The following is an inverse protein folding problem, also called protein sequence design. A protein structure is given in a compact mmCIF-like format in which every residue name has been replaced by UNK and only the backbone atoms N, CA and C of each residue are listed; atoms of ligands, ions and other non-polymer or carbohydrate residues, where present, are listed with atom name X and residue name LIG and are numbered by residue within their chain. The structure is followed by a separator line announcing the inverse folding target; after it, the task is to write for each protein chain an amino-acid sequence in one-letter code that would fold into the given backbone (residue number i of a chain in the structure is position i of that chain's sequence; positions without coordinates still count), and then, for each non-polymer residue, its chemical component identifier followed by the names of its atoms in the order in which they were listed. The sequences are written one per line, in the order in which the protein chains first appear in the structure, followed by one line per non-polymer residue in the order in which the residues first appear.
data_IF_182531981887
#
_entry.id   IF_182531981887
#
_cell.length_a   1.000
_cell.length_b   1.000
_cell.length_c   1.000
_cell.angle_alpha   90.00
_cell.angle_beta   90.00
_cell.angle_gamma   90.00
#
_symmetry.space_group_name_H-M   'P 1'
#
loop_
_entity.id
_entity.type
_entity.pdbx_description
1 polymer ?
#
# COMPACT_ATOMS: atom_id res chain seq x y z
N UNK A 1 3.54 -25.93 21.40
CA UNK A 1 3.24 -27.00 20.69
C UNK A 1 3.61 -26.28 19.55
N UNK A 2 4.66 -27.50 19.03
CA UNK A 2 4.96 -26.57 17.40
C UNK A 2 3.73 -26.73 16.46
N UNK A 3 4.06 -25.26 15.72
CA UNK A 3 2.77 -25.61 14.27
C UNK A 3 3.23 -26.39 13.52
N UNK A 4 1.57 -26.77 13.39
CA UNK A 4 1.53 -27.86 12.24
C UNK A 4 2.30 -27.45 10.72
N UNK A 5 3.05 -28.83 10.24
CA UNK A 5 3.52 -28.32 8.89
C UNK A 5 2.46 -28.86 8.03
N UNK A 6 1.28 -27.98 7.63
CA UNK A 6 0.40 -27.93 6.80
C UNK A 6 0.79 -28.79 5.35
N UNK A 7 2.14 -27.99 4.63
CA UNK A 7 1.78 -28.34 3.21
C UNK A 7 2.62 -29.63 3.31
N UNK A 8 3.72 -29.86 4.11
CA UNK A 8 4.01 -31.48 4.19
C UNK A 8 3.06 -32.49 4.58
N UNK A 9 2.40 -32.70 5.35
CA UNK A 9 1.36 -33.19 5.92
C UNK A 9 0.15 -33.24 4.63
N UNK A 10 -0.32 -32.28 4.10
CA UNK A 10 -1.16 -32.01 2.65
C UNK A 10 -0.64 -33.15 1.71
N UNK A 11 0.34 -33.04 1.11
CA UNK A 11 1.45 -33.29 0.38
C UNK A 11 1.21 -34.85 0.57
N UNK A 12 1.38 -35.91 1.51
CA UNK A 12 1.06 -37.02 1.90
C UNK A 12 0.20 -37.45 2.13
N UNK A 13 -1.05 -36.93 2.70
CA UNK A 13 -2.23 -37.18 2.90
C UNK A 13 -3.07 -35.86 2.96
N UNK A 14 -3.80 -35.41 1.83
CA UNK A 14 -5.06 -34.35 1.55
C UNK A 14 -6.37 -34.35 2.46
N UNK A 15 -6.71 -35.75 2.86
CA UNK A 15 -7.81 -35.93 3.10
C UNK A 15 -7.77 -35.85 4.77
N UNK A 16 -6.62 -36.60 5.45
CA UNK A 16 -6.03 -36.13 6.87
C UNK A 16 -5.86 -35.23 7.31
N UNK A 17 -5.14 -34.38 6.29
CA UNK A 17 -4.44 -32.53 6.90
C UNK A 17 -6.08 -32.10 6.72
N UNK A 18 -6.77 -31.99 6.05
CA UNK A 18 -8.19 -31.40 5.98
C UNK A 18 -9.16 -31.69 7.41
N UNK A 19 -9.17 -33.03 7.72
CA UNK A 19 -9.86 -33.73 8.61
C UNK A 19 -9.22 -32.79 10.52
N UNK A 20 -7.77 -33.21 10.41
CA UNK A 20 -6.96 -32.40 11.55
C UNK A 20 -7.54 -31.01 11.25
N UNK A 21 -7.07 -30.30 9.89
CA UNK A 21 -7.62 -28.76 9.89
C UNK A 21 -9.02 -28.38 10.69
N UNK A 22 -10.17 -29.73 10.53
CA UNK A 22 -11.52 -29.00 10.66
C UNK A 22 -11.15 -29.12 12.38
N UNK A 23 -11.10 -29.75 12.88
CA UNK A 23 -11.04 -30.29 14.10
C UNK A 23 -10.34 -29.01 15.01
N UNK A 24 -9.12 -28.70 14.25
CA UNK A 24 -8.03 -27.57 15.08
C UNK A 24 -9.55 -26.17 15.05
N UNK A 25 -9.97 -26.47 13.98
CA UNK A 25 -11.10 -24.49 12.97
C UNK A 25 -11.91 -24.41 14.36
N UNK A 26 -12.71 -25.99 14.38
CA UNK A 26 -14.02 -25.98 15.07
C UNK A 26 -13.58 -25.77 17.00
N UNK A 27 -12.57 -26.27 17.27
CA UNK A 27 -11.94 -26.49 18.89
C UNK A 27 -11.68 -24.48 19.18
N UNK A 28 -10.85 -24.04 17.59
CA UNK A 28 -10.62 -22.74 18.03
C UNK A 28 -12.19 -21.51 18.03
N UNK A 29 -13.00 -21.62 17.20
CA UNK A 29 -14.30 -21.41 16.92
C UNK A 29 -15.21 -21.56 18.36
N UNK A 30 -14.87 -22.44 19.41
CA UNK A 30 -15.55 -22.79 20.39
C UNK A 30 -14.78 -22.20 21.60
N UNK A 31 -13.79 -21.24 21.42
CA UNK A 31 -12.87 -20.93 22.20
C UNK A 31 -11.82 -22.03 23.07
N UNK A 32 -11.76 -23.22 22.99
CA UNK A 32 -11.12 -24.77 22.89
C UNK A 32 -9.87 -24.23 22.81
N UNK A 33 -8.91 -25.41 23.51
CA UNK A 33 -7.65 -25.37 23.00
C UNK A 33 -7.55 -26.80 22.44
N UNK A 34 -7.24 -26.51 21.27
CA UNK A 34 -7.14 -26.99 19.83
C UNK A 34 -5.74 -28.37 20.40
N UNK A 35 -5.99 -29.29 19.57
CA UNK A 35 -4.51 -30.40 19.79
C UNK A 35 -3.34 -29.84 19.31
N UNK A 36 -3.55 -29.42 17.85
CA UNK A 36 -1.91 -28.71 17.15
C UNK A 36 -2.41 -27.14 16.98
N UNK A 37 -1.36 -26.58 17.25
CA UNK A 37 -1.13 -25.18 16.86
C UNK A 37 -1.94 -24.88 15.53
N UNK A 38 -2.96 -23.90 14.78
CA UNK A 38 -2.63 -23.54 13.19
C UNK A 38 -1.28 -22.69 13.23
N UNK A 39 -1.17 -23.09 11.71
CA UNK A 39 -0.32 -21.67 11.28
C UNK A 39 -0.29 -20.48 11.77
N UNK A 40 0.74 -19.64 12.03
CA UNK A 40 0.77 -18.28 13.08
C UNK A 40 0.13 -17.50 11.94
N UNK A 41 0.23 -17.54 10.54
CA UNK A 41 -0.04 -16.75 9.64
C UNK A 41 -2.08 -16.76 9.42
N UNK A 42 -2.60 -17.93 10.07
CA UNK A 42 -3.83 -18.39 9.68
C UNK A 42 -4.41 -17.96 11.19
N UNK A 43 -3.88 -18.52 12.32
CA UNK A 43 -4.21 -18.04 13.75
C UNK A 43 -4.40 -16.40 13.83
N UNK A 44 -3.65 -15.70 13.49
CA UNK A 44 -3.64 -14.17 13.19
C UNK A 44 -5.03 -13.62 12.51
N UNK A 45 -5.08 -14.38 11.76
CA UNK A 45 -6.56 -13.74 10.62
C UNK A 45 -7.50 -14.44 11.17
N UNK A 46 -7.84 -15.51 11.89
CA UNK A 46 -8.75 -16.29 12.36
C UNK A 46 -9.13 -14.99 13.65
N UNK A 47 -7.88 -14.60 14.38
CA UNK A 47 -8.39 -13.65 15.47
C UNK A 47 -9.06 -12.32 15.26
N UNK A 48 -8.18 -11.70 13.53
CA UNK A 48 -9.14 -11.16 13.25
C UNK A 48 -10.88 -10.85 12.73
N UNK A 49 -11.03 -11.91 12.44
CA UNK A 49 -11.98 -12.46 11.80
C UNK A 49 -12.98 -12.48 13.01
N UNK A 50 -12.78 -13.24 14.16
CA UNK A 50 -13.59 -13.39 15.87
C UNK A 50 -13.42 -12.13 16.01
N UNK A 51 -12.36 -11.29 16.19
CA UNK A 51 -12.78 -9.85 16.66
C UNK A 51 -13.53 -8.60 15.49
N UNK A 52 -13.64 -9.06 14.27
CA UNK A 52 -14.49 -8.17 13.33
C UNK A 52 -15.86 -9.00 13.37
N UNK A 53 -16.11 -10.37 14.44
CA UNK A 53 -17.58 -10.11 13.80
C UNK A 53 -18.19 -11.57 12.66
N UNK A 54 -16.73 -11.32 11.55
CA UNK A 54 -17.28 -12.29 10.28
C UNK A 54 -17.78 -13.58 10.68
N UNK A 55 -19.02 -13.99 10.19
CA UNK A 55 -19.47 -15.36 10.21
C UNK A 55 -18.92 -16.59 9.47
N UNK A 56 -18.11 -17.73 10.57
CA UNK A 56 -18.17 -18.63 9.93
C UNK A 56 -19.02 -19.62 9.38
N UNK A 57 -19.92 -19.50 9.48
CA UNK A 57 -20.73 -20.49 8.48
C UNK A 57 -21.13 -19.46 6.81
N UNK A 58 -20.98 -18.04 6.87
CA UNK A 58 -21.57 -17.96 5.40
C UNK A 58 -20.29 -16.34 5.35
N UNK A 59 -19.64 -16.21 6.33
CA UNK A 59 -18.96 -14.93 6.08
C UNK A 59 -20.25 -13.62 5.74
N UNK A 60 -19.58 -12.24 5.80
CA UNK A 60 -20.52 -11.20 5.09
C UNK A 60 -20.86 -11.43 3.54
N UNK A 61 -21.95 -11.03 2.97
CA UNK A 61 -22.27 -10.68 2.03
C UNK A 61 -22.39 -9.27 1.30
N UNK A 62 -20.94 -9.32 0.31
CA UNK A 62 -20.56 -7.72 -0.39
C UNK A 62 -21.99 -8.00 -1.65
N UNK A 63 -21.96 -7.10 -1.87
CA UNK A 63 -23.02 -7.08 -3.23
C UNK A 63 -21.61 -6.94 -4.16
N UNK A 64 -21.81 -7.53 -5.48
CA UNK A 64 -21.10 -7.52 -6.75
C UNK A 64 -21.22 -6.72 -7.06
N UNK A 65 -19.91 -5.80 -7.70
CA UNK A 65 -19.46 -4.38 -8.49
C UNK A 65 -20.68 -4.78 -10.00
N UNK A 66 -21.23 -4.28 -10.48
CA UNK A 66 -21.78 -3.25 -11.40
C UNK A 66 -20.17 -3.86 -12.64
N UNK A 67 -20.83 -4.51 -14.49
CA UNK A 67 -20.05 -4.65 -15.27
C UNK A 67 -19.42 -3.86 -15.45
N UNK A 68 -19.84 -2.85 -15.64
CA UNK A 68 -19.23 -1.66 -15.66
C UNK A 68 -17.83 -0.87 -14.86
N UNK A 69 -18.04 -1.08 -13.84
CA UNK A 69 -17.45 -0.64 -12.58
C UNK A 69 -16.42 -1.59 -12.49
N UNK A 70 -16.56 -3.12 -12.57
CA UNK A 70 -15.48 -4.20 -12.92
C UNK A 70 -14.75 -3.54 -14.28
N UNK A 71 -15.39 -3.04 -15.37
CA UNK A 71 -14.61 -2.25 -16.67
C UNK A 71 -13.49 -1.45 -16.50
N UNK A 72 -14.37 -0.30 -15.43
CA UNK A 72 -13.84 0.60 -15.09
C UNK A 72 -12.31 0.43 -14.13
N UNK A 73 -12.46 -0.38 -13.41
CA UNK A 73 -11.40 -0.98 -12.46
C UNK A 73 -10.15 -1.33 -13.03
N UNK A 74 -10.73 -2.39 -14.27
CA UNK A 74 -9.79 -2.91 -15.34
C UNK A 74 -8.84 -1.80 -15.97
N UNK A 75 -9.49 -0.94 -16.35
CA UNK A 75 -8.50 0.00 -16.88
C UNK A 75 -7.78 1.10 -16.29
N UNK A 76 -8.38 1.18 -15.45
CA UNK A 76 -7.97 1.95 -14.87
C UNK A 76 -6.89 2.00 -13.54
N UNK A 77 -6.30 0.13 -13.44
CA UNK A 77 -5.66 -0.93 -12.52
C UNK A 77 -4.36 -0.90 -13.80
N UNK A 78 -3.43 -0.47 -12.71
CA UNK A 78 -1.46 -1.60 -13.46
C UNK A 78 -1.39 -2.29 -13.66
N UNK A 79 -2.68 -3.30 -12.88
CA UNK A 79 -2.80 -4.95 -12.91
C UNK A 79 -2.82 -5.52 -14.43
N UNK A 80 -3.89 -4.42 -15.16
CA UNK A 80 -3.89 -4.50 -16.83
C UNK A 80 -2.34 -4.88 -17.57
N UNK A 81 -1.43 -4.13 -17.10
CA UNK A 81 -0.22 -3.79 -18.08
C UNK A 81 0.72 -5.06 -17.42
N UNK A 82 0.60 -5.66 -16.14
CA UNK A 82 0.81 -7.55 -16.11
C UNK A 82 0.16 -8.04 -16.29
N UNK A 83 -0.84 -8.53 -17.02
CA UNK A 83 -1.86 -9.34 -17.06
C UNK A 83 -1.29 -10.53 -17.94
N UNK A 84 -0.82 -10.37 -19.07
CA UNK A 84 -0.39 -11.31 -20.09
C UNK A 84 0.63 -11.97 -19.19
N UNK A 85 1.76 -11.34 -18.36
CA UNK A 85 2.63 -12.30 -18.04
C UNK A 85 2.11 -13.05 -16.75
N UNK A 86 0.68 -12.50 -16.42
CA UNK A 86 0.34 -13.70 -15.06
C UNK A 86 -1.04 -14.85 -15.77
N UNK A 87 -0.86 -14.59 -17.24
CA UNK A 87 -1.81 -15.41 -17.23
C UNK A 87 -0.23 -16.53 -18.20
N UNK A 88 0.73 -16.02 -19.26
CA UNK A 88 1.45 -16.96 -19.52
C UNK A 88 1.73 -17.52 -18.51
N UNK A 89 2.47 -17.08 -17.33
CA UNK A 89 3.10 -17.87 -16.02
C UNK A 89 2.19 -18.80 -15.49
N UNK A 90 0.86 -18.74 -15.10
CA UNK A 90 -0.19 -19.04 -14.72
C UNK A 90 -0.78 -19.91 -15.09
N UNK A 91 -1.48 -19.56 -16.27
CA UNK A 91 -2.56 -20.01 -16.83
C UNK A 91 -2.30 -21.63 -17.76
N UNK A 92 -1.30 -21.39 -18.30
CA UNK A 92 -1.06 -22.61 -18.76
C UNK A 92 -0.78 -24.01 -17.57
N UNK A 93 -0.39 -24.09 -16.76
CA UNK A 93 -1.04 -25.42 -15.77
C UNK A 93 -1.63 -25.07 -15.02
N UNK A 94 -2.71 -23.62 -14.71
CA UNK A 94 -3.51 -23.92 -13.77
C UNK A 94 -5.03 -24.55 -14.46
N UNK A 95 -5.25 -24.77 -16.05
CA UNK A 95 -6.21 -25.32 -17.02
C UNK A 95 -5.71 -26.93 -16.76
N UNK A 96 -4.54 -27.54 -16.79
CA UNK A 96 -4.36 -29.16 -16.69
C UNK A 96 -4.38 -29.37 -15.12
N UNK A 97 -3.87 -28.74 -14.65
CA UNK A 97 -4.04 -28.52 -12.99
C UNK A 97 -5.40 -28.41 -12.65
N UNK A 98 -6.67 -28.50 -13.03
CA UNK A 98 -7.75 -28.73 -12.41
C UNK A 98 -7.54 -26.85 -11.76
N UNK A 99 -7.11 -26.10 -11.78
CA UNK A 99 -7.35 -24.53 -11.33
C UNK A 99 -7.67 -23.58 -12.02
N UNK A 100 -7.78 -22.52 -11.29
CA UNK A 100 -8.53 -20.74 -11.90
C UNK A 100 -7.38 -20.32 -11.15
N UNK A 101 -7.26 -18.70 -12.56
CA UNK A 101 -6.30 -17.58 -11.53
C UNK A 101 -7.54 -16.75 -11.36
N UNK A 102 -7.00 -15.99 -10.40
CA UNK A 102 -7.90 -14.91 -9.97
C UNK A 102 -7.17 -13.98 -9.66
N UNK A 103 -7.44 -12.64 -10.55
CA UNK A 103 -6.54 -11.37 -9.57
C UNK A 103 -7.65 -10.51 -9.78
N UNK A 104 -7.21 -10.09 -7.99
CA UNK A 104 -8.63 -9.02 -6.78
C UNK A 104 -7.29 -7.38 -7.12
N UNK A 105 -8.51 -6.80 -7.09
CA UNK A 105 -7.45 -5.26 -6.50
C UNK A 105 -7.28 -5.04 -5.36
N UNK A 106 -6.83 -4.26 -4.82
CA UNK A 106 -5.98 -4.02 -3.49
C UNK A 106 -6.79 -3.81 -2.32
N UNK A 107 -8.44 -3.56 -2.43
CA UNK A 107 -9.15 -3.97 -1.93
C UNK A 107 -10.30 -5.39 -2.34
N UNK A 108 -9.47 -6.19 -2.09
CA UNK A 108 -9.78 -7.82 -2.77
C UNK A 108 -11.00 -7.96 -3.47
N UNK A 109 -11.59 -6.98 -4.44
CA UNK A 109 -12.46 -7.25 -5.55
C UNK A 109 -11.71 -8.03 -6.91
N UNK A 110 -12.61 -8.97 -6.86
CA UNK A 110 -12.31 -9.48 -8.11
C UNK A 110 -12.27 -9.39 -9.81
N UNK A 111 -11.54 -8.89 -10.17
CA UNK A 111 -11.52 -7.96 -11.61
C UNK A 111 -10.94 -8.87 -12.50
N UNK A 112 -10.09 -10.00 -12.26
CA UNK A 112 -10.44 -10.91 -13.63
C UNK A 112 -10.57 -12.66 -12.85
N UNK A 113 -10.51 -13.08 -13.91
CA UNK A 113 -10.97 -15.15 -13.08
C UNK A 113 -10.73 -15.86 -14.74
N UNK A 114 -10.11 -16.73 -14.07
CA UNK A 114 -9.78 -17.56 -15.96
C UNK A 114 -9.24 -18.85 -15.53
N UNK A 115 -9.37 -20.13 -16.29
CA UNK A 115 -8.89 -21.17 -16.11
C UNK A 115 -9.83 -22.46 -16.30
N UNK A 116 -9.89 -23.35 -16.00
CA UNK A 116 -10.42 -24.89 -16.09
C UNK A 116 -11.89 -24.60 -15.45
N UNK A 117 -12.95 -24.83 -16.55
CA UNK A 117 -14.31 -24.20 -16.59
C UNK A 117 -15.16 -24.98 -15.79
N UNK A 118 -14.94 -26.38 -15.50
CA UNK A 118 -15.33 -27.08 -14.15
C UNK A 118 -14.93 -26.48 -12.98
N UNK A 119 -13.90 -25.65 -12.54
CA UNK A 119 -13.68 -25.41 -11.77
C UNK A 119 -14.26 -23.91 -11.39
N UNK A 120 -14.38 -23.27 -12.63
CA UNK A 120 -15.07 -21.75 -12.74
C UNK A 120 -16.62 -21.88 -12.25
N UNK A 121 -17.40 -23.07 -12.73
CA UNK A 121 -18.40 -23.01 -12.32
C UNK A 121 -18.96 -23.45 -10.83
N UNK A 122 -17.78 -24.28 -10.03
CA UNK A 122 -17.90 -24.39 -8.95
C UNK A 122 -17.53 -23.51 -8.00
N UNK A 123 -16.75 -22.48 -8.56
CA UNK A 123 -16.10 -21.27 -7.82
C UNK A 123 -17.33 -20.07 -7.48
N UNK A 124 -18.11 -20.39 -9.40
CA UNK A 124 -19.35 -19.41 -8.94
C UNK A 124 -20.93 -19.53 -7.68
N UNK A 125 -20.68 -20.99 -7.45
CA UNK A 125 -21.10 -21.71 -6.14
C UNK A 125 -20.66 -21.29 -5.27
N UNK A 126 -19.63 -20.41 -5.25
CA UNK A 126 -19.28 -20.07 -3.75
C UNK A 126 -19.21 -18.47 -3.67
N UNK A 127 -20.00 -17.92 -4.78
CA UNK A 127 -19.77 -16.15 -4.78
C UNK A 127 -18.30 -15.75 -5.22
N UNK A 128 -17.66 -16.70 -5.86
CA UNK A 128 -15.81 -16.60 -6.23
C UNK A 128 -16.04 -15.89 -7.55
N UNK A 129 -17.14 -14.77 -7.73
CA UNK A 129 -17.37 -14.23 -9.60
C UNK A 129 -17.11 -12.98 -9.68
N UNK A 130 -16.61 -12.52 -11.00
CA UNK A 130 -16.12 -10.92 -11.06
C UNK A 130 -17.12 -10.11 -10.42
N UNK A 131 -16.57 -9.36 -9.83
CA UNK A 131 -16.91 -8.08 -8.67
C UNK A 131 -17.16 -8.42 -7.48
N UNK A 132 -16.68 -9.44 -6.79
CA UNK A 132 -16.98 -9.76 -5.82
C UNK A 132 -15.90 -9.37 -4.92
N UNK A 133 -16.54 -9.41 -3.45
CA UNK A 133 -15.20 -8.80 -2.92
C UNK A 133 -14.91 -10.02 -1.68
N UNK A 134 -13.72 -10.30 -2.40
CA UNK A 134 -12.95 -11.33 -1.09
C UNK A 134 -12.18 -11.22 -0.47
N UNK A 135 -12.18 -9.41 0.02
CA UNK A 135 -11.40 -8.63 1.40
C UNK A 135 -11.51 -9.80 2.71
N UNK A 136 -10.33 -9.95 3.44
CA UNK A 136 -10.14 -10.88 4.61
C UNK A 136 -11.46 -10.24 5.40
N UNK A 137 -11.94 -9.40 5.47
CA UNK A 137 -13.05 -8.40 6.72
C UNK A 137 -14.49 -9.04 5.82
N UNK A 138 -15.05 -9.98 4.36
CA UNK A 138 -15.87 -10.14 4.11
C UNK A 138 -15.97 -11.53 4.08
N UNK A 139 -15.33 -11.89 3.32
CA UNK A 139 -15.18 -13.54 3.19
C UNK A 139 -14.54 -14.42 4.35
N UNK A 140 -13.69 -13.48 5.37
CA UNK A 140 -12.58 -14.79 6.33
C UNK A 140 -11.43 -14.85 5.74
N UNK A 141 -10.56 -15.81 6.05
CA UNK A 141 -9.42 -16.35 5.58
C UNK A 141 -9.51 -16.83 4.45
N UNK A 142 -8.39 -16.32 3.22
CA UNK A 142 -9.00 -16.53 2.27
C UNK A 142 -7.88 -16.43 1.14
N UNK A 143 -7.70 -16.87 0.07
CA UNK A 143 -6.33 -17.04 -0.79
C UNK A 143 -6.20 -15.08 -2.02
N UNK A 144 -6.99 -14.32 -1.44
CA UNK A 144 -7.01 -12.90 -2.06
C UNK A 144 -6.91 -12.41 -0.34
N UNK A 145 -7.86 -12.34 -0.12
CA UNK A 145 -8.35 -11.55 1.49
C UNK A 145 -6.45 -11.28 2.35
N UNK A 146 -6.59 -12.66 2.80
CA UNK A 146 -5.20 -12.86 3.49
C UNK A 146 -3.78 -12.39 3.06
N UNK A 147 -3.50 -12.56 1.58
CA UNK A 147 -2.46 -12.24 1.44
C UNK A 147 -2.40 -10.69 1.16
N UNK A 148 -3.07 -10.24 0.97
CA UNK A 148 -3.60 -8.56 0.94
C UNK A 148 -3.10 -8.01 2.10
N UNK A 149 -3.85 -8.59 3.26
CA UNK A 149 -3.60 -8.05 4.98
C UNK A 149 -2.22 -7.79 5.40
N UNK A 150 -1.34 -9.29 4.97
CA UNK A 150 -0.29 -9.46 5.55
C UNK A 150 0.75 -8.99 5.02
N UNK A 151 0.63 -8.51 3.32
CA UNK A 151 1.60 -8.40 2.58
C UNK A 151 2.99 -8.83 2.09
N UNK A 152 2.35 -11.01 2.10
CA UNK A 152 3.05 -11.41 1.83
C UNK A 152 2.45 -13.37 0.76
N UNK A 153 2.85 -13.94 0.06
CA UNK A 153 2.14 -15.00 0.00
C UNK A 153 1.80 -15.81 0.96
N UNK A 154 0.15 -16.20 0.88
CA UNK A 154 0.17 -17.38 1.87
C UNK A 154 -1.10 -18.46 0.89
N UNK A 155 -0.41 -19.51 1.47
CA UNK A 155 -1.04 -20.76 0.72
C UNK A 155 -2.15 -21.19 1.92
N UNK A 156 -3.61 -21.27 1.50
CA UNK A 156 -5.01 -21.90 2.29
C UNK A 156 -5.61 -22.70 2.22
N UNK A 157 -5.28 -23.78 2.96
CA UNK A 157 -5.60 -25.12 2.21
C UNK A 157 -6.94 -26.01 3.58
N UNK A 158 -7.49 -26.14 2.73
CA UNK A 158 -9.18 -26.75 3.27
C UNK A 158 -9.44 -25.42 4.68
N UNK A 159 -9.92 -26.56 6.12
CA UNK A 159 -10.27 -25.72 7.20
C UNK A 159 -9.34 -24.67 7.46
N UNK A 160 -8.27 -24.11 7.09
CA UNK A 160 -7.56 -22.97 7.50
C UNK A 160 -8.76 -21.66 6.67
N UNK A 161 -9.41 -22.11 5.64
CA UNK A 161 -10.20 -20.98 5.57
C UNK A 161 -11.29 -20.55 6.91
N UNK A 162 -11.55 -19.47 6.98
CA UNK A 162 -12.59 -19.10 7.92
C UNK A 162 -14.00 -20.03 7.75
N UNK A 163 -14.47 -19.53 6.67
CA UNK A 163 -15.99 -20.09 6.09
C UNK A 163 -15.71 -21.04 5.68
N UNK A 164 -16.87 -22.24 6.52
CA UNK A 164 -16.74 -23.20 5.96
C UNK A 164 -16.94 -23.79 4.74
N UNK A 165 -18.13 -23.22 4.04
CA UNK A 165 -18.54 -23.48 2.35
C UNK A 165 -16.82 -23.18 2.08
N UNK A 166 -15.94 -22.71 2.23
CA UNK A 166 -14.76 -23.14 1.35
C UNK A 166 -13.51 -24.23 1.75
N UNK A 167 -13.69 -24.79 2.68
CA UNK A 167 -12.96 -25.74 3.09
C UNK A 167 -12.80 -27.09 2.32
N UNK A 168 -13.73 -27.03 1.05
CA UNK A 168 -13.10 -28.04 0.05
C UNK A 168 -12.25 -27.41 -1.48
N UNK A 169 -11.88 -25.89 -0.73
CA UNK A 169 -10.65 -25.54 -1.55
C UNK A 169 -9.37 -25.56 -1.28
N UNK A 170 -8.39 -25.52 -1.87
CA UNK A 170 -7.01 -25.03 -1.28
C UNK A 170 -6.86 -23.60 -2.76
N UNK A 171 -6.13 -22.64 -1.43
CA UNK A 171 -5.86 -21.47 -2.45
C UNK A 171 -4.43 -20.71 -2.22
N UNK A 172 -4.02 -20.76 -3.46
CA UNK A 172 -2.51 -19.75 -3.28
C UNK A 172 -2.53 -18.29 -3.79
N UNK A 173 -2.40 -17.66 -2.85
CA UNK A 173 -2.39 -16.40 -3.16
C UNK A 173 -0.95 -15.41 -2.79
N UNK A 174 -0.48 -14.58 -4.11
CA UNK A 174 0.75 -13.86 -4.00
C UNK A 174 0.27 -12.04 -4.00
N UNK A 175 0.33 -11.20 -2.93
CA UNK A 175 0.44 -9.55 -3.06
C UNK A 175 1.19 -9.57 -4.82
N UNK A 176 0.82 -8.45 -5.54
CA UNK A 176 1.47 -7.36 -6.16
C UNK A 176 1.67 -6.53 -5.59
N UNK A 177 3.09 -5.56 -5.79
CA UNK A 177 2.99 -4.31 -5.39
C UNK A 177 3.46 -3.48 -6.51
N UNK A 178 3.37 -2.32 -6.00
CA UNK A 178 4.07 -1.19 -7.22
C UNK A 178 5.53 -1.46 -6.97
N UNK A 179 6.64 -1.56 -7.69
CA UNK A 179 7.45 -1.11 -7.44
C UNK A 179 8.54 0.27 -7.26
N UNK A 180 7.41 0.98 -7.68
CA UNK A 180 8.03 2.47 -7.05
C UNK A 180 7.94 3.08 -5.70
N UNK A 181 6.54 2.56 -5.31
CA UNK A 181 6.42 2.89 -4.09
C UNK A 181 5.95 2.17 -3.14
N UNK A 182 6.03 0.77 -3.19
CA UNK A 182 5.59 -0.20 -2.66
C UNK A 182 4.29 -0.64 -2.11
N UNK A 183 2.98 0.57 -2.72
CA UNK A 183 1.84 0.74 -2.56
C UNK A 183 1.11 -1.18 -3.12
N UNK A 184 0.23 -1.94 -2.07
CA UNK A 184 -0.43 -2.98 -3.02
C UNK A 184 -1.40 -2.78 -4.57
N UNK A 185 -1.03 -3.51 -5.36
CA UNK A 185 -1.67 -3.23 -6.74
C UNK A 185 -2.98 -4.19 -6.68
N UNK A 186 -2.75 -5.48 -6.02
CA UNK A 186 -3.59 -6.31 -6.04
C UNK A 186 -2.73 -7.46 -5.51
N UNK A 187 -3.77 -8.63 -5.50
CA UNK A 187 -3.42 -9.88 -5.64
C UNK A 187 -3.80 -10.92 -6.76
N UNK A 188 -2.93 -11.80 -6.83
CA UNK A 188 -2.87 -12.62 -8.26
C UNK A 188 -3.26 -14.54 -6.77
N UNK A 189 -3.99 -14.63 -7.46
CA UNK A 189 -4.54 -16.30 -6.63
C UNK A 189 -4.53 -17.07 -7.45
N UNK A 190 -4.76 -18.27 -7.21
CA UNK A 190 -4.42 -19.96 -8.37
C UNK A 190 -5.46 -20.72 -7.07
N UNK A 191 -7.01 -21.08 -7.17
CA UNK A 191 -7.67 -21.58 -6.79
C UNK A 191 -7.99 -22.75 -7.10
N UNK A 192 -8.16 -24.22 -6.53
CA UNK A 192 -8.80 -25.64 -7.31
C UNK A 192 -9.34 -26.28 -5.85
N UNK A 193 -9.85 -27.35 -6.15
CA UNK A 193 -10.62 -28.56 -5.35
C UNK A 193 -9.35 -28.31 -4.48
N UNK A 194 -9.84 -29.04 -3.52
CA UNK A 194 -8.96 -29.96 -2.45
C UNK A 194 -7.67 -30.46 -2.96
N UNK A 195 -8.11 -31.47 -3.54
CA UNK A 195 -7.41 -32.79 -4.35
C UNK A 195 -5.80 -32.00 -5.43
N UNK A 196 -6.30 -30.79 -5.33
CA UNK A 196 -5.11 -30.34 -6.41
C UNK A 196 -4.41 -29.77 -5.51
N UNK A 197 -4.01 -29.81 -4.28
CA UNK A 197 -3.43 -28.92 -3.11
C UNK A 197 -1.82 -29.79 -3.49
N UNK A 198 -1.34 -28.84 -4.11
CA UNK A 198 0.60 -29.21 -3.71
C UNK A 198 1.20 -27.92 -3.70
N UNK A 199 2.48 -28.73 -2.21
CA UNK A 199 3.03 -27.54 -1.67
C UNK A 199 4.29 -26.60 -2.42
N UNK A 200 4.34 -27.17 -3.93
CA UNK A 200 5.67 -25.82 -4.69
C UNK A 200 3.85 -25.12 -5.68
N UNK A 201 2.90 -24.84 -5.53
CA UNK A 201 1.81 -23.85 -5.85
C UNK A 201 1.87 -22.34 -5.29
N UNK A 202 1.71 -22.00 -3.53
CA UNK A 202 2.90 -20.70 -3.40
C UNK A 202 4.12 -20.22 -4.07
N UNK A 203 5.20 -21.23 -3.89
CA UNK A 203 6.32 -20.65 -4.47
C UNK A 203 6.12 -20.13 -5.71
N UNK A 204 5.14 -21.07 -6.91
CA UNK A 204 5.32 -20.78 -8.12
C UNK A 204 4.62 -19.52 -8.34
N UNK A 205 3.47 -19.42 -7.61
CA UNK A 205 2.29 -17.89 -7.60
C UNK A 205 3.23 -17.15 -6.86
N UNK A 206 4.04 -16.88 -6.38
CA UNK A 206 4.78 -15.84 -5.78
C UNK A 206 5.79 -15.54 -6.86
N UNK A 207 6.56 -16.04 -7.46
CA UNK A 207 8.13 -16.42 -8.61
C UNK A 207 7.36 -15.32 -9.61
N UNK A 208 5.98 -15.82 -10.06
CA UNK A 208 4.94 -15.49 -11.36
C UNK A 208 4.42 -13.75 -10.72
N UNK A 209 3.75 -13.65 -9.26
CA UNK A 209 3.71 -12.62 -8.95
C UNK A 209 5.21 -11.39 -9.19
N UNK A 210 6.58 -12.17 -8.81
CA UNK A 210 7.41 -11.18 -8.67
C UNK A 210 7.88 -11.52 -10.16
N UNK A 211 8.03 -11.44 -10.99
CA UNK A 211 7.68 -11.45 -12.51
C UNK A 211 7.41 -10.05 -13.01
N UNK A 212 5.90 -10.34 -12.68
CA UNK A 212 4.87 -9.15 -12.95
C UNK A 212 5.53 -8.38 -12.20
N UNK A 213 5.72 -7.46 -10.92
CA UNK A 213 6.86 -6.71 -10.37
C UNK A 213 7.66 -6.50 -10.93
N UNK A 214 9.03 -7.10 -11.46
CA UNK A 214 9.85 -6.80 -12.14
C UNK A 214 9.78 -6.53 -13.99
N UNK A 215 8.05 -6.81 -14.32
CA UNK A 215 8.01 -6.15 -15.31
C UNK A 215 7.19 -5.02 -15.81
N UNK A 216 6.95 -4.26 -14.28
CA UNK A 216 6.24 -3.00 -14.43
C UNK A 216 7.55 -1.81 -14.10
N UNK A 217 8.27 -2.69 -12.66
CA UNK A 217 9.89 -1.89 -12.81
C UNK A 217 10.44 -1.69 -14.12
N UNK A 218 10.82 -2.36 -15.11
CA UNK A 218 11.58 -2.24 -16.36
C UNK A 218 10.58 -1.09 -17.19
N UNK A 219 9.58 -1.55 -16.81
CA UNK A 219 8.67 -0.33 -18.03
C UNK A 219 8.88 1.05 -17.19
N UNK A 220 8.50 1.35 -16.65
CA UNK A 220 8.46 2.42 -15.54
C UNK A 220 10.14 2.90 -15.77
N UNK A 221 11.13 2.34 -15.70
CA UNK A 221 12.82 2.60 -16.12
C UNK A 221 13.00 2.71 -17.41
N UNK A 222 12.46 1.84 -18.46
CA UNK A 222 12.22 2.54 -20.07
C UNK A 222 11.19 3.86 -19.96
N UNK A 223 10.50 4.14 -19.32
CA UNK A 223 9.54 5.37 -19.90
C UNK A 223 10.53 6.38 -19.46
N UNK A 224 11.15 6.29 -17.78
CA UNK A 224 12.11 7.54 -17.21
C UNK A 224 13.29 7.59 -18.51
N UNK A 225 13.76 6.51 -18.72
CA UNK A 225 14.84 6.62 -19.83
C UNK A 225 14.41 7.02 -21.21
N UNK A 226 13.35 7.06 -21.85
CA UNK A 226 12.66 7.99 -23.30
C UNK A 226 12.36 9.47 -22.69
N UNK A 227 12.05 9.64 -21.31
CA UNK A 227 11.99 10.76 -21.07
C UNK A 227 13.35 11.96 -20.89
N UNK A 228 14.18 10.86 -20.01
CA UNK A 228 15.79 11.61 -20.07
C UNK A 228 16.55 11.72 -21.44
N UNK A 229 16.36 11.41 -22.64
CA UNK A 229 16.40 11.52 -23.95
C UNK A 229 15.90 12.29 -24.49
N UNK A 230 14.82 13.01 -24.12
CA UNK A 230 13.81 13.88 -24.77
C UNK A 230 14.23 14.88 -23.75
N UNK A 231 14.61 15.18 -22.43
CA UNK A 231 15.05 16.48 -21.71
C UNK A 231 16.59 16.42 -21.50
N UNK A 232 17.54 15.81 -22.11
CA UNK A 232 18.37 15.94 -21.95
C UNK A 232 19.40 17.17 -22.75
N UNK A 233 18.69 17.63 -23.70
CA UNK A 233 19.13 18.56 -24.73
C UNK A 233 18.68 19.93 -24.07
N UNK A 234 17.69 19.73 -24.18
CA UNK A 234 16.75 21.30 -23.27
C UNK A 234 17.31 21.24 -21.60
N UNK A 235 17.56 20.43 -21.32
CA UNK A 235 18.27 20.65 -19.44
C UNK A 235 19.76 21.10 -19.97
N UNK A 236 20.62 20.85 -21.04
CA UNK A 236 21.91 21.19 -21.36
C UNK A 236 22.22 22.70 -21.82
N UNK A 237 20.71 23.26 -22.05
CA UNK A 237 21.10 24.67 -22.72
C UNK A 237 20.32 25.95 -21.38
N UNK A 238 19.64 24.44 -20.10
CA UNK A 238 19.31 25.75 -19.45
C UNK A 238 20.31 26.48 -18.14
N UNK A 239 20.26 27.27 -17.86
CA UNK A 239 21.04 27.63 -16.25
C UNK A 239 19.89 27.59 -15.75
N UNK A 240 20.81 27.05 -14.29
CA UNK A 240 19.83 26.92 -12.64
C UNK A 240 18.90 25.84 -12.89
N UNK A 241 18.03 26.07 -11.69
CA UNK A 241 17.97 24.26 -11.21
C UNK A 241 16.75 23.84 -12.57
N UNK A 242 16.84 22.93 -12.70
CA UNK A 242 15.57 22.03 -13.50
C UNK A 242 15.62 20.50 -13.26
N UNK A 243 14.53 20.04 -13.23
CA UNK A 243 14.25 18.78 -13.55
C UNK A 243 13.19 18.15 -14.38
N UNK A 244 13.71 17.31 -15.37
CA UNK A 244 12.62 16.53 -15.64
C UNK A 244 11.87 15.11 -14.99
N UNK A 245 10.47 15.19 -15.17
CA UNK A 245 9.82 14.81 -14.43
C UNK A 245 8.85 13.70 -15.15
N UNK A 246 8.45 12.52 -14.56
CA UNK A 246 7.11 11.52 -15.19
C UNK A 246 5.81 12.73 -14.61
N UNK A 247 4.29 12.12 -15.20
CA UNK A 247 3.22 12.56 -14.59
C UNK A 247 3.44 12.26 -12.89
N UNK A 248 3.93 11.16 -12.20
CA UNK A 248 4.17 11.37 -10.74
C UNK A 248 4.94 11.52 -10.17
N UNK A 249 5.93 12.30 -10.92
CA UNK A 249 6.92 13.07 -10.59
C UNK A 249 8.35 12.39 -10.14
N UNK A 250 8.80 11.50 -10.72
CA UNK A 250 9.72 10.09 -11.21
C UNK A 250 10.47 10.88 -11.66
N UNK A 251 11.91 11.11 -11.33
CA UNK A 251 13.13 12.13 -11.73
C UNK A 251 13.55 11.39 -13.23
N UNK A 252 13.81 11.71 -13.59
CA UNK A 252 14.49 11.29 -15.38
C UNK A 252 15.80 12.00 -15.46
N UNK A 253 15.58 13.27 -15.40
CA UNK A 253 17.28 13.47 -15.10
C UNK A 253 16.75 14.93 -14.38
N UNK A 254 18.25 15.77 -13.85
CA UNK A 254 18.37 16.91 -13.15
C UNK A 254 19.34 18.18 -13.79
N UNK A 255 19.20 19.39 -13.61
CA UNK A 255 20.63 20.01 -13.50
C UNK A 255 20.28 21.13 -13.02
N UNK A 256 21.84 21.48 -12.27
CA UNK A 256 21.63 22.43 -11.06
C UNK A 256 21.48 22.40 -10.14
N UNK A 257 21.29 20.66 -9.04
CA UNK A 257 20.61 20.75 -8.37
C UNK A 257 20.94 19.49 -8.16
N UNK A 258 21.18 18.96 -6.99
CA UNK A 258 21.17 17.20 -6.51
C UNK A 258 20.21 16.59 -6.76
N UNK A 259 20.13 15.45 -7.51
CA UNK A 259 19.41 14.26 -8.18
C UNK A 259 18.05 14.00 -6.49
N UNK A 260 17.11 14.35 -6.66
CA UNK A 260 16.15 13.70 -5.54
C UNK A 260 15.56 13.17 -6.66
N UNK A 261 14.94 11.53 -6.29
CA UNK A 261 14.26 10.17 -7.09
C UNK A 261 12.68 10.68 -7.32
N UNK A 262 12.34 12.29 -6.83
CA UNK A 262 10.86 12.19 -6.87
C UNK A 262 11.00 13.70 -6.27
N UNK A 263 10.07 14.46 -7.52
CA UNK A 263 9.78 15.66 -7.09
C UNK A 263 7.77 15.46 -6.77
N UNK A 264 7.86 16.36 -5.78
CA UNK A 264 6.07 16.51 -5.47
C UNK A 264 5.66 17.62 -6.14
N UNK A 265 4.81 16.47 -7.58
CA UNK A 265 3.87 17.74 -8.32
C UNK A 265 2.58 17.41 -7.62
N UNK A 266 1.61 18.11 -8.01
CA UNK A 266 0.35 18.62 -7.95
C UNK A 266 -0.46 17.10 -8.75
N UNK A 267 -1.88 17.03 -8.25
CA UNK A 267 -2.36 15.47 -8.52
C UNK A 267 -2.59 15.75 -10.34
N UNK A 268 -3.11 16.84 -10.72
CA UNK A 268 -3.09 17.26 -11.95
C UNK A 268 -1.91 18.07 -12.58
N UNK A 269 -1.05 18.01 -12.65
CA UNK A 269 0.00 19.02 -13.44
C UNK A 269 -0.45 19.68 -14.61
N UNK A 270 -0.07 20.86 -14.36
CA UNK A 270 -0.89 21.62 -15.78
C UNK A 270 0.25 22.31 -16.13
N UNK A 271 0.62 23.27 -17.05
CA UNK A 271 1.77 24.48 -17.35
C UNK A 271 1.20 25.41 -16.81
N UNK A 272 2.57 26.21 -16.43
CA UNK A 272 2.79 27.98 -15.45
C UNK A 272 3.49 27.60 -13.93
N UNK A 273 3.18 29.15 -13.64
CA UNK A 273 3.80 28.97 -12.83
C UNK A 273 3.38 28.47 -11.26
N UNK A 274 3.95 27.97 -10.55
CA UNK A 274 3.91 27.13 -9.69
C UNK A 274 5.27 27.30 -8.48
N UNK A 275 4.91 26.91 -7.07
CA UNK A 275 5.72 26.73 -5.90
C UNK A 275 5.13 25.54 -5.16
N UNK A 276 6.70 24.44 -6.00
CA UNK A 276 7.13 23.45 -4.90
C UNK A 276 8.42 23.15 -4.18
N UNK A 277 8.49 22.73 -3.24
CA UNK A 277 9.07 22.69 -1.81
C UNK A 277 10.38 22.32 -2.60
N UNK A 278 10.79 21.56 -3.70
CA UNK A 278 12.46 21.17 -4.08
C UNK A 278 12.65 22.43 -4.96
N UNK A 279 11.90 23.42 -5.11
CA UNK A 279 12.67 24.54 -6.58
C UNK A 279 12.01 25.95 -6.03
N UNK A 280 11.16 26.02 -5.11
CA UNK A 280 10.69 27.12 -5.08
C UNK A 280 9.42 27.85 -5.55
N UNK A 281 9.75 29.07 -6.01
CA UNK A 281 8.41 29.71 -7.43
C UNK A 281 9.17 28.71 -9.09
N UNK A 282 8.84 28.16 -9.69
CA UNK A 282 9.07 27.22 -10.54
C UNK A 282 8.11 27.36 -11.35
N UNK A 283 8.67 26.94 -13.36
CA UNK A 283 7.70 26.65 -14.06
C UNK A 283 7.61 25.61 -14.42
N UNK A 284 6.05 24.83 -14.41
CA UNK A 284 5.87 23.48 -15.13
C UNK A 284 5.34 23.67 -16.48
N UNK A 285 6.29 22.99 -17.51
CA UNK A 285 5.90 22.79 -18.59
C UNK A 285 6.03 21.58 -19.74
N UNK A 286 5.27 21.07 -20.26
CA UNK A 286 4.98 19.78 -20.45
C UNK A 286 5.84 19.17 -21.22
N UNK A 287 6.51 18.00 -21.34
CA UNK A 287 7.20 17.47 -21.93
C UNK A 287 6.88 16.09 -23.16
N UNK A 288 7.69 15.49 -24.12
CA UNK A 288 6.98 13.90 -24.33
C UNK A 288 7.50 13.22 -23.39
N UNK A 289 6.24 12.18 -22.66
CA UNK A 289 6.48 11.73 -21.29
C UNK A 289 6.26 12.20 -20.24
N UNK A 290 6.45 13.44 -20.23
CA UNK A 290 6.57 13.70 -18.32
C UNK A 290 6.55 15.51 -18.13
N UNK A 291 6.87 16.23 -17.59
CA UNK A 291 7.00 17.44 -17.39
C UNK A 291 8.61 17.86 -16.91
N UNK A 292 8.98 19.49 -17.52
CA UNK A 292 9.88 20.20 -17.14
C UNK A 292 9.76 20.93 -16.17
N UNK A 293 10.42 21.01 -14.62
CA UNK A 293 9.94 21.14 -13.72
C UNK A 293 11.11 22.81 -13.95
N UNK A 294 11.32 23.84 -13.86
CA UNK A 294 12.46 24.75 -13.65
C UNK A 294 12.22 26.33 -12.54
N UNK A 295 13.38 25.93 -11.62
CA UNK A 295 13.30 27.56 -10.65
C UNK A 295 13.10 28.66 -11.91
N UNK A 296 12.44 29.53 -11.52
CA UNK A 296 12.20 30.76 -11.81
C UNK A 296 13.08 31.31 -11.00
N UNK A 297 14.58 32.11 -11.73
CA UNK A 297 15.34 32.78 -11.42
C UNK A 297 14.49 34.16 -11.41
N UNK A 298 14.34 34.54 -9.89
CA UNK A 298 14.15 36.09 -9.69
C UNK A 298 15.18 36.56 -9.23
N UNK A 299 16.00 37.18 -10.17
CA UNK A 299 16.71 38.66 -9.30
C UNK A 299 15.73 39.07 -9.40
N UNK A 300 14.78 38.94 -8.10
CA UNK A 300 13.97 39.76 -7.45
C UNK A 300 13.52 39.01 -6.21
N UNK A 301 13.83 39.95 -5.09
CA UNK A 301 13.00 39.88 -3.79
C UNK A 301 12.86 38.35 -3.61
N UNK A 302 13.24 38.00 -2.23
CA UNK A 302 12.80 36.91 -1.01
C UNK A 302 11.58 37.03 -1.17
N UNK A 303 10.73 36.52 -1.86
CA UNK A 303 9.11 36.56 -1.56
C UNK A 303 9.11 35.82 -0.16
N UNK A 304 8.06 37.03 0.47
CA UNK A 304 8.13 36.85 1.67
C UNK A 304 7.74 35.38 2.58
N UNK A 305 8.68 34.59 3.15
CA UNK A 305 8.13 33.12 3.82
C UNK A 305 7.27 33.12 4.56
N UNK A 306 6.08 34.19 4.87
CA UNK A 306 4.77 34.75 5.78
C UNK A 306 4.15 33.90 5.45
N UNK A 307 3.89 33.17 3.70
CA UNK A 307 2.61 32.96 3.27
C UNK A 307 2.68 31.80 2.87
N UNK A 308 3.68 30.68 3.50
CA UNK A 308 3.28 29.29 3.27
C UNK A 308 2.44 28.54 4.44
N UNK A 309 1.72 28.07 4.10
CA UNK A 309 0.07 27.34 5.10
C UNK A 309 0.53 25.96 4.69
N UNK A 310 0.99 25.06 5.92
CA UNK A 310 0.89 23.63 5.90
C UNK A 310 -0.35 23.29 6.59
N UNK A 311 -1.23 22.52 6.22
CA UNK A 311 -2.62 21.91 6.62
C UNK A 311 -2.25 20.51 6.85
N UNK A 312 -2.38 19.95 7.49
CA UNK A 312 -2.04 18.89 8.32
C UNK A 312 -3.49 18.05 8.06
N UNK A 313 -3.77 17.49 7.48
CA UNK A 313 -5.52 16.72 7.35
C UNK A 313 -5.25 15.24 8.10
N UNK A 314 -5.35 14.87 9.42
CA UNK A 314 -5.69 13.77 10.03
C UNK A 314 -6.94 13.44 10.44
N UNK A 315 -8.16 14.00 9.98
CA UNK A 315 -9.15 13.75 9.93
C UNK A 315 -10.12 12.48 10.02
N UNK A 316 -9.77 12.18 8.71
CA UNK A 316 -9.75 11.00 8.27
C UNK A 316 -9.09 9.40 8.17
N UNK A 317 -9.73 8.74 9.04
CA UNK A 317 -9.26 6.85 8.84
C UNK A 317 -8.52 6.48 7.88
N UNK A 318 -7.08 6.20 8.05
CA UNK A 318 -6.30 5.77 6.88
C UNK A 318 -5.84 6.93 5.18
N UNK A 319 -6.67 7.63 5.55
CA UNK A 319 -6.28 8.93 4.73
C UNK A 319 -5.96 10.69 5.04
N UNK A 320 -4.94 10.24 5.77
CA UNK A 320 -3.87 11.14 6.11
C UNK A 320 -3.40 12.00 5.08
N UNK A 321 -3.15 13.71 5.08
CA UNK A 321 -3.02 13.92 4.10
C UNK A 321 -1.90 15.47 4.83
N UNK A 322 -0.92 15.87 3.86
CA UNK A 322 -0.37 17.02 4.19
C UNK A 322 -0.48 18.19 2.77
N UNK A 323 -1.37 18.90 2.91
CA UNK A 323 -1.29 20.10 1.96
C UNK A 323 -0.18 21.25 2.05
N UNK A 324 0.16 21.47 1.33
CA UNK A 324 1.15 23.25 1.21
C UNK A 324 0.48 24.10 0.37
N UNK A 325 0.04 25.46 1.29
CA UNK A 325 -0.33 26.27 -0.09
C UNK A 325 0.94 27.86 -0.03
N UNK A 326 0.58 28.33 -0.93
CA UNK A 326 1.57 29.98 -0.93
C UNK A 326 1.03 30.38 -2.05
N UNK A 327 1.01 31.93 -2.51
CA UNK A 327 1.06 33.00 -3.06
C UNK A 327 1.22 32.02 -4.51
N UNK A 328 2.04 31.26 -5.44
CA UNK A 328 1.77 31.13 -6.19
C UNK A 328 1.36 29.43 -6.86
N UNK A 329 0.58 28.93 -5.46
CA UNK A 329 -0.64 27.47 -5.20
C UNK A 329 -0.49 26.64 -4.54
N UNK A 330 -0.78 25.43 -4.55
CA UNK A 330 -1.25 24.77 -3.27
C UNK A 330 -0.99 23.24 -4.01
N UNK A 331 -0.36 22.06 -3.44
CA UNK A 331 -0.35 20.90 -3.76
C UNK A 331 -0.75 19.73 -2.56
N UNK A 332 -0.80 18.48 -2.36
CA UNK A 332 -1.65 17.78 -1.63
C UNK A 332 -0.36 16.23 -1.63
N UNK A 333 -0.01 15.77 -0.42
CA UNK A 333 0.52 14.31 -0.54
C UNK A 333 0.05 13.65 0.27
N UNK A 334 -0.79 12.57 -0.06
CA UNK A 334 -1.14 11.31 0.90
C UNK A 334 -0.05 10.38 1.99
N UNK A 335 0.00 10.50 3.03
CA UNK A 335 0.71 10.39 4.39
C UNK A 335 0.78 8.93 4.37
N UNK A 336 1.81 8.41 4.81
CA UNK A 336 1.78 6.96 5.00
C UNK A 336 1.65 6.97 6.54
N UNK A 337 1.23 6.03 7.49
CA UNK A 337 1.04 6.04 8.71
C UNK A 337 1.87 6.45 9.81
N UNK A 338 3.37 5.59 9.18
CA UNK A 338 4.60 6.43 10.15
C UNK A 338 4.40 7.93 9.86
N UNK A 339 4.64 9.08 8.47
CA UNK A 339 4.37 10.08 8.39
C UNK A 339 3.67 10.73 8.73
N UNK A 340 2.66 10.52 9.25
CA UNK A 340 1.33 10.96 9.64
C UNK A 340 1.60 10.78 11.12
N UNK A 341 2.14 10.51 11.85
CA UNK A 341 2.70 10.30 13.29
C UNK A 341 4.13 11.49 12.87
N UNK A 342 4.72 11.05 12.26
CA UNK A 342 6.11 11.92 12.62
C UNK A 342 5.35 13.48 12.47
N UNK A 343 5.10 13.42 11.37
CA UNK A 343 4.55 15.65 11.18
C UNK A 343 3.58 15.79 12.30
N UNK A 344 2.34 14.96 12.74
CA UNK A 344 1.77 15.34 14.04
C UNK A 344 2.69 15.46 15.77
N UNK A 345 3.97 14.52 15.32
CA UNK A 345 4.71 15.38 16.47
C UNK A 345 5.42 16.42 15.74
N UNK A 346 5.53 16.74 14.86
CA UNK A 346 6.65 17.76 14.76
C UNK A 346 5.76 18.75 14.94
N UNK A 347 4.17 19.10 14.10
CA UNK A 347 3.46 20.44 14.69
C UNK A 347 3.17 20.55 15.76
N UNK A 348 2.70 19.51 16.52
CA UNK A 348 2.57 19.28 18.36
C UNK A 348 3.74 20.16 19.04
N UNK A 349 4.86 20.09 18.31
CA UNK A 349 6.09 20.96 19.05
C UNK A 349 7.01 21.52 18.26
N UNK A 350 6.56 23.10 18.38
CA UNK A 350 6.87 24.11 17.32
C UNK A 350 7.77 24.44 17.78
N UNK A 351 8.95 24.20 19.04
CA UNK A 351 10.65 24.60 19.21
C UNK A 351 11.26 23.12 18.60
N UNK A 352 10.78 22.25 17.99
CA UNK A 352 11.22 21.34 17.07
C UNK A 352 11.62 20.08 18.21
N UNK A 353 12.33 19.04 17.47
CA UNK A 353 12.72 17.98 18.68
C UNK A 353 14.04 17.07 17.84
N UNK A 354 14.73 17.29 18.75
CA UNK A 354 15.80 16.41 18.65
C UNK A 354 15.93 14.82 17.93
N UNK A 355 16.51 14.23 16.66
CA UNK A 355 16.23 12.89 16.89
C UNK A 355 16.22 11.72 18.29
N UNK A 356 16.30 11.64 19.23
CA UNK A 356 16.59 11.46 20.03
C UNK A 356 14.77 10.78 20.90
N UNK A 357 14.49 12.31 21.05
CA UNK A 357 13.06 13.15 21.17
C UNK A 357 12.34 12.38 20.43
N UNK A 358 12.09 12.40 19.37
CA UNK A 358 11.29 11.70 18.51
C UNK A 358 11.54 10.33 18.14
N UNK A 359 12.48 9.52 18.66
CA UNK A 359 12.46 8.21 18.42
C UNK A 359 11.56 8.10 20.10
N UNK A 360 12.08 8.37 21.34
CA UNK A 360 11.34 8.30 22.58
C UNK A 360 9.98 8.05 22.04
N UNK A 361 9.50 9.57 21.56
CA UNK A 361 7.98 9.55 21.24
C UNK A 361 6.91 9.22 20.17
N UNK A 362 7.90 8.15 19.32
CA UNK A 362 7.74 7.39 18.35
C UNK A 362 7.67 6.01 18.85
N UNK A 363 8.53 5.49 19.52
CA UNK A 363 8.78 4.47 19.71
C UNK A 363 9.42 3.31 21.25
N UNK A 364 9.00 4.67 22.09
CA UNK A 364 9.47 4.71 23.70
C UNK A 364 10.83 4.30 24.04
N UNK A 365 11.91 4.64 22.55
CA UNK A 365 12.98 4.03 22.97
C UNK A 365 14.11 4.97 22.04
N UNK A 366 14.74 5.91 22.99
CA UNK A 366 15.83 7.25 22.22
C UNK A 366 17.27 6.81 21.71
N UNK A 367 17.25 5.61 21.92
CA UNK A 367 17.97 4.82 21.14
C UNK A 367 18.08 4.19 19.83
N UNK A 368 16.52 4.35 18.87
CA UNK A 368 16.10 4.39 17.70
C UNK A 368 16.58 5.39 16.56
N UNK A 369 17.13 6.35 16.78
CA UNK A 369 17.70 7.67 16.06
C UNK A 369 17.71 7.27 14.95
N UNK A 370 18.83 6.46 14.44
CA UNK A 370 18.77 5.72 12.81
C UNK A 370 17.52 5.30 12.64
N UNK A 371 16.37 5.05 12.76
CA UNK A 371 15.18 4.58 12.32
C UNK A 371 14.37 6.28 11.50
N UNK A 372 14.57 7.08 12.81
CA UNK A 372 13.89 8.89 12.51
C UNK A 372 14.36 9.00 11.61
N UNK A 373 15.81 9.21 11.85
CA UNK A 373 16.89 9.85 10.66
C UNK A 373 15.95 9.73 9.20
N UNK A 374 15.64 8.36 8.94
CA UNK A 374 15.56 7.20 7.93
C UNK A 374 13.99 8.30 7.41
N UNK A 375 13.35 7.88 7.94
CA UNK A 375 11.75 8.64 8.13
C UNK A 375 11.99 10.35 7.93
N UNK A 376 12.74 10.81 8.83
CA UNK A 376 12.85 12.57 8.57
C UNK A 376 13.66 12.78 6.79
N UNK A 377 14.37 11.72 6.53
CA UNK A 377 15.15 11.80 5.00
C UNK A 377 13.93 11.69 4.09
N UNK A 378 12.96 10.73 4.54
CA UNK A 378 11.72 10.51 3.60
C UNK A 378 11.04 12.11 3.22
N UNK A 379 10.76 11.81 4.64
CA UNK A 379 9.75 13.31 4.31
C UNK A 379 10.59 14.20 3.87
N UNK A 380 11.07 14.64 3.91
CA UNK A 380 11.97 15.78 3.61
C UNK A 380 12.34 15.95 1.93
N UNK A 381 11.97 14.13 0.91
CA UNK A 381 12.06 14.54 -0.27
C UNK A 381 10.47 15.85 -0.50
N UNK A 382 9.35 15.48 0.47
CA UNK A 382 8.71 16.27 -0.55
C UNK A 382 8.64 17.46 0.65
N UNK A 383 9.00 17.52 2.08
CA UNK A 383 8.57 19.00 2.59
C UNK A 383 9.86 19.78 2.56
N UNK A 384 11.00 18.97 1.64
CA UNK A 384 11.98 19.85 1.66
C UNK A 384 12.62 20.71 2.50
N UNK A 385 12.64 21.84 1.71
CA UNK A 385 13.04 23.39 2.19
C UNK A 385 11.86 23.79 3.58
N UNK A 386 10.58 23.26 3.76
CA UNK A 386 10.01 23.42 4.82
C UNK A 386 10.50 22.85 6.33
N UNK A 387 11.07 21.77 6.26
CA UNK A 387 11.61 21.03 7.82
C UNK A 387 13.26 21.39 7.79
N UNK A 388 13.46 22.12 9.10
CA UNK A 388 15.08 22.68 9.62
C UNK A 388 15.37 21.08 10.53
N UNK A 389 16.62 20.38 10.21
CA UNK A 389 17.76 19.63 10.65
C UNK A 389 17.84 19.79 11.99
N UNK A 390 18.07 20.63 12.64
CA UNK A 390 18.65 20.42 14.34
C UNK A 390 18.23 21.52 14.64
N UNK A 391 17.31 21.64 15.89
CA UNK A 391 16.23 20.62 15.87
C UNK A 391 15.27 19.96 14.69
N UNK A 392 14.89 19.25 14.45
CA UNK A 392 13.87 19.18 13.76
C UNK A 392 12.30 19.83 13.88
N UNK A 393 12.02 20.52 12.98
CA UNK A 393 10.99 21.74 13.20
C UNK A 393 10.37 21.84 11.85
N UNK A 394 9.29 22.39 11.91
CA UNK A 394 8.71 23.40 10.35
C UNK A 394 9.98 24.76 10.78
N UNK A 395 10.24 25.23 9.93
CA UNK A 395 10.77 26.70 9.64
C UNK A 395 9.76 27.91 9.87
N UNK A 396 10.81 28.41 10.53
CA UNK A 396 10.36 29.54 10.69
C UNK A 396 9.61 30.54 9.40
N UNK A 397 8.55 31.14 9.48
CA UNK A 397 7.76 31.69 8.83
C UNK A 397 6.77 31.20 7.59
N UNK A 398 6.61 29.53 8.15
CA UNK A 398 5.76 28.61 7.89
C UNK A 398 4.79 28.52 9.25
N UNK A 399 3.58 28.93 8.45
CA UNK A 399 2.12 28.54 8.87
C UNK A 399 1.34 26.84 9.30
N UNK A 400 1.45 26.71 10.03
CA UNK A 400 1.48 24.58 10.30
C UNK A 400 0.26 25.01 10.79
N UNK A 401 -1.52 24.25 10.23
CA UNK A 401 -2.42 24.28 10.48
C UNK A 401 -2.41 22.69 10.86
N UNK A 402 -3.12 21.93 11.95
CA UNK A 402 -3.65 20.83 12.40
C UNK A 402 -5.32 20.80 12.18
N UNK A 403 -5.56 19.79 11.08
CA UNK A 403 -6.96 19.25 11.10
C UNK A 403 -7.04 17.86 12.02
N UNK A 404 -7.71 17.68 13.32
CA UNK A 404 -7.55 16.72 14.10
C UNK A 404 -9.16 16.27 13.54
N UNK A 405 -9.55 15.01 14.19
CA UNK A 405 -11.01 13.88 14.18
C UNK A 405 -11.42 14.82 15.06
N UNK A 406 -12.53 14.78 15.47
CA UNK A 406 -13.62 15.58 16.56
C UNK A 406 -13.29 14.46 17.83
N UNK A 407 -13.35 13.37 17.74
CA UNK A 407 -13.47 12.22 18.92
C UNK A 407 -11.96 11.96 18.70
N UNK A 408 -11.03 12.21 20.24
CA UNK A 408 -9.47 12.12 20.10
C UNK A 408 -8.87 10.54 19.69
N UNK A 409 -10.06 9.51 20.52
CA UNK A 409 -9.83 8.14 20.07
C UNK A 409 -9.15 7.90 18.45
N UNK A 410 -10.10 8.54 17.40
CA UNK A 410 -9.87 8.48 15.74
C UNK A 410 -8.58 9.42 15.51
N UNK A 411 -7.82 9.74 16.49
CA UNK A 411 -6.64 10.63 16.06
C UNK A 411 -5.17 9.51 15.55
N UNK A 412 -5.00 9.13 14.62
CA UNK A 412 -3.96 8.13 14.16
C UNK A 412 -4.59 6.81 14.61
N UNK A 413 -5.50 5.89 14.66
CA UNK A 413 -6.55 5.12 15.20
C UNK A 413 -5.21 3.88 15.25
N UNK A 414 -4.67 3.49 14.24
CA UNK A 414 -3.64 2.43 14.22
C UNK A 414 -2.04 2.72 15.05
N UNK A 415 -2.11 3.94 15.29
CA UNK A 415 -0.67 4.12 16.20
C UNK A 415 0.02 3.96 17.37
N UNK A 416 0.82 2.96 17.53
CA UNK A 416 1.30 2.34 18.52
C UNK A 416 2.21 3.67 19.12
N UNK A 417 2.91 4.76 19.08
CA UNK A 417 3.31 5.88 19.12
C UNK A 417 3.24 6.38 20.48
N UNK A 418 4.03 6.18 21.72
CA UNK A 418 3.76 6.60 23.21
C UNK A 418 3.11 7.61 22.82
N UNK A 419 3.66 8.90 22.33
CA UNK A 419 3.36 10.10 22.00
C UNK A 419 1.83 10.38 21.79
N UNK A 420 1.29 9.62 20.77
CA UNK A 420 -0.12 9.86 19.94
C UNK A 420 -0.78 8.76 20.85
N UNK A 421 -0.74 8.15 21.57
CA UNK A 421 -1.67 7.06 22.65
C UNK A 421 -1.78 7.96 23.68
N UNK A 422 -0.48 9.03 24.20
CA UNK A 422 -0.98 9.55 25.59
C UNK A 422 -2.21 11.13 24.97
N UNK A 423 -1.72 11.30 23.59
CA UNK A 423 -2.42 12.62 23.44
C UNK A 423 -4.39 12.31 23.01
N UNK A 424 -4.86 10.77 22.48
CA UNK A 424 -5.99 10.17 22.55
C UNK A 424 -6.72 10.25 23.76
N UNK A 425 -5.59 9.66 25.43
CA UNK A 425 -6.34 9.67 26.19
C UNK A 425 -6.42 11.00 26.81
N UNK A 426 -6.18 12.16 26.57
CA UNK A 426 -6.09 13.50 27.63
C UNK A 426 -7.35 13.86 26.62
N UNK A 427 -8.20 14.13 27.52
CA UNK A 427 -9.21 14.84 26.98
C UNK A 427 -9.23 16.09 26.98
N UNK A 428 -9.64 17.09 25.92
CA UNK A 428 -9.71 18.33 25.79
C UNK A 428 -10.69 18.94 27.14
N UNK A 429 -9.85 18.99 28.21
CA UNK A 429 -10.85 20.28 29.58
C UNK A 429 -8.92 21.17 29.01
N UNK A 430 -10.08 22.61 28.70
CA UNK A 430 -9.07 23.80 28.70
C UNK A 430 -7.89 23.92 28.05
N UNK A 431 -8.18 24.91 26.66
CA UNK A 431 -7.56 25.77 26.30
C UNK A 431 -8.32 26.35 25.16
#
# INVERSE_FOLDING_TARGET
MPPMNVPQLAAVDAARAARVLNEVRDARLAGQRARVAPRPVIEQSWERMLRSGVDPEHGFRSGLLSSDEVRRRREESPLREVLPVLREGLLSVADVAHHIMVVADAEGRVLWREGCSPVLRKADGLGFELGADWGEAVVGTNGVGTPAVVRRPVQVFAAEHFVRSHAAWTCAGAPITDPRNGRLLGVVDVSGPLETMHPATLAWVDSVAKLAEAGLREKHLGALERLRAVAAPVLARLGGRAAAVDADGWTAAVTGMPYASRVALPKSPSPGRRWLPAFGVCSIEPLAGGWLVRSVDEAAEPMPRDATRIVLDLTRSRRWSVTVSGNAGSWSHELSPRHAELLYLLAAHHGGRSAAELAEDMFGDPARTVTVRAEMSRVRRYLGGLLEHRPYRFCEGVEVEMQLPTDPPDLLPHSTAPAVVRNRMSSPQQR
#
